data_IF_270610519577
#
_entry.id   IF_270610519577
#
_cell.length_a   1.000
_cell.length_b   1.000
_cell.length_c   1.000
_cell.angle_alpha   90.00
_cell.angle_beta   90.00
_cell.angle_gamma   90.00
#
_symmetry.space_group_name_H-M   'P 1'
#
loop_
_entity.id
_entity.type
_entity.pdbx_description
1 polymer ?
#
# COMPACT_ATOMS: atom_id res chain seq x y z
N UNK A 1 43.39 47.55 -42.32
CA UNK A 1 42.23 46.68 -43.64
C UNK A 1 41.21 46.51 -42.78
N UNK A 2 40.48 47.14 -43.64
CA UNK A 2 38.89 47.11 -43.02
C UNK A 2 38.15 45.67 -44.18
N UNK A 3 37.82 44.53 -43.50
CA UNK A 3 37.34 43.47 -44.99
C UNK A 3 35.93 43.03 -43.67
N UNK A 4 34.72 43.76 -43.82
CA UNK A 4 33.28 43.07 -43.25
C UNK A 4 32.75 42.33 -44.41
N UNK A 5 32.22 40.91 -44.43
CA UNK A 5 31.31 40.61 -45.57
C UNK A 5 30.31 40.55 -45.04
N UNK A 6 29.49 41.15 -45.78
CA UNK A 6 27.84 41.20 -44.99
C UNK A 6 27.22 39.40 -45.57
N UNK A 7 26.33 39.14 -44.71
CA UNK A 7 24.83 38.31 -45.07
C UNK A 7 24.59 37.59 -46.44
N UNK A 8 24.38 36.17 -45.71
CA UNK A 8 23.60 35.60 -46.25
C UNK A 8 22.51 34.83 -45.37
N UNK A 9 21.08 35.30 -45.33
CA UNK A 9 20.30 34.86 -44.60
C UNK A 9 19.32 34.10 -45.37
N UNK A 10 19.94 32.50 -44.63
CA UNK A 10 18.80 31.51 -45.86
C UNK A 10 17.91 31.03 -44.92
N UNK A 11 16.51 31.42 -45.04
CA UNK A 11 15.77 30.80 -44.07
C UNK A 11 15.24 29.76 -44.85
N UNK A 12 15.14 28.58 -44.23
CA UNK A 12 14.74 27.55 -44.44
C UNK A 12 13.83 26.88 -43.43
N UNK A 13 12.60 26.71 -43.46
CA UNK A 13 11.62 25.59 -43.23
C UNK A 13 11.63 25.40 -41.83
N UNK A 14 10.12 25.45 -41.10
CA UNK A 14 10.03 25.61 -39.83
C UNK A 14 9.01 23.35 -39.69
N UNK A 15 9.56 22.82 -39.22
CA UNK A 15 8.93 21.50 -38.74
C UNK A 15 8.14 22.01 -37.85
N UNK A 16 6.64 22.21 -37.93
CA UNK A 16 5.71 21.97 -37.03
C UNK A 16 5.83 20.95 -36.19
N UNK A 17 6.29 20.70 -35.19
CA UNK A 17 6.56 19.32 -34.41
C UNK A 17 5.20 19.68 -33.42
N UNK A 18 4.07 18.78 -33.67
CA UNK A 18 3.23 18.70 -32.40
C UNK A 18 3.25 18.01 -31.96
N UNK A 19 4.22 18.39 -30.57
CA UNK A 19 4.45 17.38 -29.71
C UNK A 19 3.61 17.34 -28.44
N UNK A 20 2.82 15.96 -28.13
CA UNK A 20 1.85 16.04 -27.27
C UNK A 20 2.61 15.77 -26.25
N UNK A 21 1.28 16.79 -25.14
CA UNK A 21 1.29 16.89 -23.84
C UNK A 21 2.18 15.89 -22.94
N UNK A 22 3.03 15.43 -22.66
CA UNK A 22 2.91 14.28 -21.68
C UNK A 22 3.05 15.45 -20.68
N UNK A 23 2.10 14.52 -19.18
CA UNK A 23 2.17 15.43 -18.66
C UNK A 23 2.85 14.99 -17.27
N UNK A 24 3.83 15.46 -17.16
CA UNK A 24 5.24 15.48 -16.15
C UNK A 24 4.61 15.48 -14.88
N UNK A 25 5.32 14.16 -14.12
CA UNK A 25 4.73 13.89 -13.32
C UNK A 25 4.77 15.39 -11.81
N UNK A 26 3.78 15.50 -11.12
CA UNK A 26 3.93 16.93 -10.10
C UNK A 26 4.94 16.22 -9.25
N UNK A 27 6.39 16.76 -9.67
CA UNK A 27 7.43 16.35 -8.11
C UNK A 27 7.26 17.64 -7.13
N UNK A 28 6.35 16.69 -5.88
CA UNK A 28 5.89 17.58 -4.60
C UNK A 28 7.42 17.72 -3.97
N UNK A 29 8.07 18.95 -4.24
CA UNK A 29 9.48 19.27 -3.50
C UNK A 29 8.79 19.80 -2.44
N UNK A 30 9.15 18.95 -1.46
CA UNK A 30 8.73 19.25 0.53
C UNK A 30 10.14 20.27 0.59
N UNK A 31 9.70 21.05 1.06
CA UNK A 31 10.49 22.21 1.33
C UNK A 31 11.92 22.20 2.09
N UNK A 32 12.67 22.38 1.90
CA UNK A 32 14.17 23.05 2.19
C UNK A 32 14.90 21.82 3.74
N UNK A 33 14.84 20.78 3.26
CA UNK A 33 15.93 20.10 3.87
C UNK A 33 17.95 20.30 2.70
N UNK A 34 18.88 20.93 3.38
CA UNK A 34 20.15 20.83 2.47
C UNK A 34 20.07 19.30 2.19
N UNK A 35 20.54 18.82 1.14
CA UNK A 35 20.69 17.51 0.46
C UNK A 35 21.82 17.06 1.70
N UNK A 36 21.11 16.22 2.85
CA UNK A 36 22.26 15.90 3.77
C UNK A 36 22.82 14.31 3.25
N UNK A 37 24.00 14.87 3.21
CA UNK A 37 24.98 13.51 2.23
C UNK A 37 24.38 12.33 3.29
N UNK A 38 23.54 11.32 1.90
CA UNK A 38 23.36 10.06 2.86
C UNK A 38 24.58 9.58 3.66
N UNK A 39 24.47 9.39 5.42
CA UNK A 39 25.49 8.72 6.16
C UNK A 39 25.76 7.50 5.52
N UNK A 40 26.99 6.63 4.88
CA UNK A 40 27.43 5.53 4.60
C UNK A 40 26.34 4.33 5.28
N UNK A 41 25.76 4.54 6.89
CA UNK A 41 25.15 3.80 7.26
C UNK A 41 23.56 3.48 6.77
N UNK A 42 23.17 4.71 6.63
CA UNK A 42 21.94 5.01 5.85
C UNK A 42 21.96 4.28 4.13
N UNK A 43 22.69 4.41 3.55
CA UNK A 43 23.17 3.59 2.31
C UNK A 43 22.89 2.00 2.60
N UNK A 44 23.63 1.59 3.46
CA UNK A 44 24.00 0.13 4.15
C UNK A 44 22.47 -0.51 4.36
N UNK A 45 21.55 0.48 4.96
CA UNK A 45 20.53 -0.37 5.73
C UNK A 45 19.13 0.10 4.41
N UNK A 46 19.23 0.83 3.40
CA UNK A 46 18.47 1.02 2.39
C UNK A 46 18.78 0.11 1.30
N UNK A 47 19.90 -0.49 0.88
CA UNK A 47 20.64 -1.88 0.61
C UNK A 47 20.28 -2.95 0.50
N UNK A 48 19.88 -2.94 1.82
CA UNK A 48 20.40 -4.52 2.47
C UNK A 48 19.33 -4.98 3.06
N UNK A 49 19.21 -3.71 4.19
CA UNK A 49 18.34 -4.66 4.97
C UNK A 49 16.81 -4.30 4.77
N UNK A 50 16.35 -3.33 3.70
CA UNK A 50 14.97 -2.83 3.76
C UNK A 50 14.70 -4.14 2.27
N UNK A 51 15.12 -4.64 1.74
CA UNK A 51 14.63 -5.64 0.89
C UNK A 51 14.54 -6.79 2.08
N UNK A 52 15.28 -7.28 2.43
CA UNK A 52 14.98 -8.53 3.36
C UNK A 52 14.12 -8.02 4.80
N UNK A 53 14.38 -7.25 5.58
CA UNK A 53 12.65 -7.27 6.24
C UNK A 53 11.50 -6.85 5.78
N UNK A 54 11.60 -6.23 4.08
CA UNK A 54 10.68 -6.52 3.78
C UNK A 54 9.68 -7.91 3.21
N UNK A 55 10.79 -8.51 2.99
CA UNK A 55 11.02 -10.47 2.65
C UNK A 55 10.21 -10.55 3.98
N UNK A 56 10.74 -10.46 5.22
CA UNK A 56 10.42 -11.47 6.61
C UNK A 56 9.39 -10.98 6.81
N UNK A 57 9.02 -9.88 6.69
CA UNK A 57 7.76 -9.29 7.49
C UNK A 57 6.51 -9.76 6.50
N UNK A 58 6.73 -9.54 5.04
CA UNK A 58 5.47 -10.20 4.28
C UNK A 58 5.12 -11.88 4.29
N UNK A 59 6.66 -12.40 4.83
CA UNK A 59 6.69 -13.76 5.00
C UNK A 59 6.03 -14.14 6.79
N UNK A 60 6.34 -13.18 7.26
CA UNK A 60 5.70 -13.60 8.52
C UNK A 60 4.39 -13.44 8.43
N UNK A 61 4.05 -12.13 7.90
CA UNK A 61 2.20 -11.63 7.68
C UNK A 61 1.80 -12.71 6.38
N UNK A 62 2.02 -13.63 5.64
CA UNK A 62 1.43 -14.50 4.92
C UNK A 62 1.62 -15.97 5.81
N UNK A 63 2.36 -15.96 6.76
CA UNK A 63 2.06 -17.22 7.61
C UNK A 63 0.77 -16.63 8.92
N UNK A 64 0.92 -15.92 9.41
CA UNK A 64 -0.19 -15.38 10.14
C UNK A 64 -1.65 -15.63 9.23
N UNK A 65 -1.85 -14.74 7.91
CA UNK A 65 -2.97 -15.15 7.50
C UNK A 65 -3.43 -16.50 7.12
N UNK A 66 -2.70 -17.27 6.72
CA UNK A 66 -2.95 -18.65 6.69
C UNK A 66 -3.45 -19.12 8.26
N UNK A 67 -2.60 -18.98 8.82
CA UNK A 67 -2.98 -20.13 10.52
C UNK A 67 -4.11 -19.31 10.84
N UNK A 68 -4.16 -17.80 10.56
CA UNK A 68 -5.37 -17.09 11.12
C UNK A 68 -6.76 -17.66 10.26
N UNK A 69 -6.51 -17.95 9.03
CA UNK A 69 -7.49 -19.04 8.26
C UNK A 69 -7.92 -19.83 8.43
N UNK A 70 -7.06 -21.01 8.92
CA UNK A 70 -7.46 -22.38 9.25
C UNK A 70 -7.51 -22.19 10.72
N UNK A 71 -7.59 -21.11 12.14
CA UNK A 71 -8.19 -21.48 12.78
C UNK A 71 -9.71 -20.92 13.22
N UNK A 72 -10.32 -19.69 11.68
CA UNK A 72 -11.17 -19.34 11.52
C UNK A 72 -12.06 -20.34 10.95
N UNK A 73 -11.83 -21.15 10.10
CA UNK A 73 -12.76 -22.26 9.13
C UNK A 73 -13.16 -23.07 10.49
N UNK A 74 -11.82 -23.70 11.53
CA UNK A 74 -11.98 -24.36 12.69
C UNK A 74 -13.05 -23.83 13.40
N UNK A 75 -13.07 -22.29 13.80
CA UNK A 75 -14.39 -21.48 14.69
C UNK A 75 -15.54 -21.58 13.99
N UNK A 76 -15.54 -21.76 12.43
CA UNK A 76 -17.12 -21.03 11.98
C UNK A 76 -17.91 -22.20 12.66
N UNK A 77 -17.59 -23.45 12.25
CA UNK A 77 -18.13 -24.85 12.74
C UNK A 77 -19.02 -24.96 13.90
N UNK A 78 -18.27 -24.41 15.08
CA UNK A 78 -17.74 -24.46 16.35
C UNK A 78 -19.34 -23.18 16.56
N UNK A 79 -18.98 -22.16 16.37
CA UNK A 79 -19.51 -21.25 16.66
C UNK A 79 -20.79 -21.21 16.43
N UNK A 80 -21.27 -22.02 14.93
CA UNK A 80 -22.62 -22.36 14.84
C UNK A 80 -23.60 -23.15 15.83
N UNK A 81 -22.35 -24.32 15.67
CA UNK A 81 -23.57 -25.09 17.09
C UNK A 81 -23.69 -24.77 18.78
N UNK A 82 -22.90 -24.06 19.16
CA UNK A 82 -22.60 -23.38 20.59
C UNK A 82 -24.01 -21.80 20.05
N UNK A 83 -24.21 -21.31 19.17
CA UNK A 83 -25.14 -20.30 19.03
C UNK A 83 -26.43 -20.70 19.41
N UNK A 84 -26.62 -22.10 18.72
CA UNK A 84 -27.77 -22.75 18.32
C UNK A 84 -28.09 -23.63 20.04
N UNK A 85 -27.35 -23.66 21.01
CA UNK A 85 -27.36 -24.32 21.92
C UNK A 85 -27.90 -22.92 22.75
N UNK A 86 -27.09 -22.05 22.75
CA UNK A 86 -27.47 -21.24 23.71
C UNK A 86 -28.86 -20.58 23.12
N UNK A 87 -29.70 -19.98 21.89
CA UNK A 87 -30.72 -20.34 21.35
C UNK A 87 -31.72 -20.96 22.38
N UNK A 88 -31.78 -22.79 21.67
CA UNK A 88 -32.23 -23.74 23.14
C UNK A 88 -32.38 -23.26 24.43
N UNK A 89 -31.07 -22.55 25.06
CA UNK A 89 -31.18 -22.88 26.50
C UNK A 89 -32.00 -21.62 26.51
N UNK A 90 -31.90 -20.40 25.69
CA UNK A 90 -32.73 -19.14 26.42
C UNK A 90 -33.98 -19.55 25.99
N UNK A 91 -35.14 -20.15 25.31
CA UNK A 91 -35.77 -20.55 25.22
C UNK A 91 -36.34 -21.69 26.23
N UNK A 92 -35.60 -22.62 26.67
CA UNK A 92 -36.21 -23.26 28.22
C UNK A 92 -36.27 -22.39 29.02
N UNK A 93 -35.06 -21.50 29.56
CA UNK A 93 -34.79 -20.73 30.68
C UNK A 93 -36.19 -19.79 30.31
N UNK A 94 -37.03 -18.83 28.88
CA UNK A 94 -38.10 -18.28 28.74
C UNK A 94 -39.16 -19.17 29.01
N UNK A 95 -39.53 -20.22 29.02
CA UNK A 95 -40.03 -21.01 29.04
C UNK A 95 -40.48 -21.40 30.91
N UNK A 96 -39.55 -22.10 31.30
CA UNK A 96 -39.62 -22.34 32.74
C UNK A 96 -39.74 -20.77 33.38
N UNK A 97 -39.20 -19.73 33.24
CA UNK A 97 -39.47 -18.75 33.73
C UNK A 97 -41.24 -18.00 33.96
N UNK A 98 -41.65 -18.67 32.01
CA UNK A 98 -42.80 -17.64 32.22
C UNK A 98 -43.76 -19.07 33.03
N UNK A 99 -43.72 -20.47 33.06
CA UNK A 99 -44.67 -21.39 33.87
C UNK A 99 -44.53 -20.92 35.63
N UNK A 100 -43.43 -20.46 35.81
CA UNK A 100 -42.93 -20.02 37.34
C UNK A 100 -43.83 -19.15 37.82
N UNK A 101 -44.12 -18.49 37.29
CA UNK A 101 -44.83 -17.38 37.31
C UNK A 101 -45.87 -17.43 37.10
N UNK A 102 -46.71 -18.31 36.53
CA UNK A 102 -48.23 -18.24 36.30
C UNK A 102 -48.78 -19.46 37.54
#
# INVERSE_FOLDING_TARGET
MNTRPLSIASRLIRPSSRITAIRAPIQRRFASSEPQQPSPLSEFYKSFTRPVAKVLLMAMFTYQLVYWGWVKLEQDEITAERQGEIAKLEAEVKRLTHKSSA
#
